data_IF_025961155612
#
_entry.id   IF_025961155612
#
_cell.length_a   1.000
_cell.length_b   1.000
_cell.length_c   1.000
_cell.angle_alpha   90.00
_cell.angle_beta   90.00
_cell.angle_gamma   90.00
#
_symmetry.space_group_name_H-M   'P 1'
#
loop_
_entity.id
_entity.type
_entity.pdbx_description
1 polymer ?
#
# COMPACT_ATOMS: atom_id res chain seq x y z
N UNK A 1 -2.06 22.22 -5.14
CA UNK A 1 -1.80 20.92 -6.07
C UNK A 1 -2.79 20.15 -5.86
N UNK A 2 -3.84 19.35 -6.31
CA UNK A 2 -5.68 18.91 -6.32
C UNK A 2 -5.39 17.60 -5.60
N UNK A 3 -6.38 16.90 -4.94
CA UNK A 3 -6.68 15.76 -3.65
C UNK A 3 -7.03 14.77 -4.41
N UNK A 4 -7.31 14.63 -6.05
CA UNK A 4 -7.98 14.05 -6.62
C UNK A 4 -7.30 13.19 -7.57
N UNK A 5 -6.19 13.50 -7.70
CA UNK A 5 -5.12 12.81 -9.02
C UNK A 5 -4.42 11.12 -8.70
N UNK A 6 -4.35 11.27 -7.59
CA UNK A 6 -4.09 10.09 -6.97
C UNK A 6 -4.95 8.63 -6.77
N UNK A 7 -6.24 8.66 -6.92
CA UNK A 7 -7.59 7.84 -6.79
C UNK A 7 -7.62 7.36 -8.23
N UNK A 8 -7.21 8.30 -9.50
CA UNK A 8 -7.22 7.53 -10.91
C UNK A 8 -5.83 7.12 -11.06
N UNK A 9 -4.66 7.57 -10.81
CA UNK A 9 -3.97 7.21 -10.87
C UNK A 9 -3.93 5.51 -10.32
N UNK A 10 -4.16 5.50 -8.88
CA UNK A 10 -4.57 3.86 -8.35
C UNK A 10 -5.86 3.33 -9.35
N UNK A 11 -6.72 3.37 -9.72
CA UNK A 11 -7.49 3.24 -10.38
C UNK A 11 -7.09 2.38 -11.59
N UNK A 12 -5.90 3.68 -12.89
CA UNK A 12 -5.12 2.78 -13.55
C UNK A 12 -3.93 2.08 -13.41
N UNK A 13 -3.31 2.44 -12.19
CA UNK A 13 -2.82 1.03 -12.02
C UNK A 13 -3.36 -0.70 -11.84
N UNK A 14 -4.36 -0.51 -10.96
CA UNK A 14 -5.31 -1.54 -10.88
C UNK A 14 -5.82 -2.16 -11.90
N UNK A 15 -6.04 -1.32 -13.27
CA UNK A 15 -6.89 -1.30 -14.20
C UNK A 15 -5.23 -2.64 -15.22
N UNK A 16 -4.40 -2.00 -15.03
CA UNK A 16 -3.26 -2.43 -15.69
C UNK A 16 -2.66 -3.66 -15.46
N UNK A 17 -2.99 -4.20 -13.83
CA UNK A 17 -2.06 -5.36 -13.50
C UNK A 17 -3.58 -6.53 -13.69
N UNK A 18 -4.82 -6.43 -14.29
CA UNK A 18 -5.42 -7.38 -14.44
C UNK A 18 -4.94 -7.79 -16.31
N UNK A 19 -4.71 -7.11 -16.70
CA UNK A 19 -4.49 -7.49 -18.15
C UNK A 19 -3.71 -8.22 -18.74
N UNK A 20 -2.75 -9.21 -17.78
CA UNK A 20 -1.94 -10.60 -18.00
C UNK A 20 -2.68 -11.64 -17.76
N UNK A 21 -3.76 -11.63 -18.75
CA UNK A 21 -4.73 -13.05 -18.56
C UNK A 21 -3.86 -14.41 -18.75
N UNK A 22 -4.19 -14.89 -17.20
CA UNK A 22 -3.60 -16.64 -17.50
C UNK A 22 -4.66 -17.18 -17.95
N UNK A 23 -5.22 -17.78 -18.94
CA UNK A 23 -5.77 -18.55 -19.93
C UNK A 23 -5.64 -20.25 -19.07
N UNK A 24 -6.43 -20.59 -18.33
CA UNK A 24 -6.18 -22.16 -18.22
C UNK A 24 -6.73 -22.56 -19.33
N UNK A 25 -6.22 -24.14 -19.84
CA UNK A 25 -5.94 -24.46 -21.12
C UNK A 25 -7.21 -25.41 -20.84
N UNK A 26 -8.76 -24.96 -20.18
CA UNK A 26 -10.03 -24.79 -20.38
C UNK A 26 -10.77 -23.65 -20.90
N UNK A 27 -9.93 -22.48 -21.41
CA UNK A 27 -10.38 -20.98 -21.47
C UNK A 27 -10.88 -20.56 -19.90
N UNK A 28 -11.22 -21.14 -19.03
CA UNK A 28 -11.16 -20.54 -17.98
C UNK A 28 -10.37 -19.11 -17.71
N UNK A 29 -10.99 -17.92 -17.18
CA UNK A 29 -10.13 -16.85 -17.15
C UNK A 29 -9.82 -17.20 -15.53
N UNK A 30 -8.90 -17.21 -15.28
CA UNK A 30 -8.55 -17.45 -13.36
C UNK A 30 -8.06 -15.78 -13.42
N UNK A 31 -9.39 -15.73 -12.61
CA UNK A 31 -9.28 -14.55 -11.54
C UNK A 31 -7.71 -14.55 -11.05
N UNK A 32 -6.77 -13.28 -11.17
CA UNK A 32 -5.30 -13.13 -10.41
C UNK A 32 -5.85 -13.51 -8.95
N UNK A 33 -4.91 -15.09 -8.85
CA UNK A 33 -5.30 -15.13 -7.52
C UNK A 33 -4.65 -14.12 -6.37
N UNK A 34 -3.81 -13.01 -6.68
CA UNK A 34 -3.11 -12.03 -5.36
C UNK A 34 -4.37 -10.84 -5.88
N UNK A 35 -5.46 -10.88 -5.92
CA UNK A 35 -6.63 -9.70 -5.31
C UNK A 35 -6.17 -9.13 -4.24
N UNK A 36 -5.74 -7.48 -4.15
CA UNK A 36 -5.81 -6.90 -3.19
C UNK A 36 -6.66 -6.91 -1.45
N UNK A 37 -6.26 -7.80 -0.26
CA UNK A 37 -6.64 -8.35 0.14
C UNK A 37 -6.88 -6.53 1.65
N UNK A 38 -8.27 -5.85 1.69
CA UNK A 38 -8.41 -5.50 2.42
C UNK A 38 -7.89 -5.16 4.04
N UNK A 39 -7.12 -4.58 4.29
CA UNK A 39 -6.43 -4.99 5.82
C UNK A 39 -7.86 -4.55 7.05
N UNK A 40 -8.02 -5.38 7.66
CA UNK A 40 -9.30 -4.75 8.49
C UNK A 40 -9.08 -4.64 10.01
N UNK A 41 -8.01 -3.93 9.75
CA UNK A 41 -7.24 -3.60 10.89
C UNK A 41 -6.65 -2.22 10.63
N UNK A 42 -6.32 -1.09 11.59
CA UNK A 42 -5.36 0.01 11.65
C UNK A 42 -4.18 -0.27 12.21
N UNK A 43 -2.91 -0.28 11.95
CA UNK A 43 -1.48 -0.47 12.35
C UNK A 43 -1.63 0.29 13.59
N UNK A 44 -1.67 -0.28 14.82
CA UNK A 44 -1.54 -0.20 15.85
C UNK A 44 0.46 0.28 16.88
N UNK A 45 1.12 0.66 16.17
CA UNK A 45 2.55 1.15 16.38
C UNK A 45 2.40 2.38 16.65
N UNK A 46 3.33 3.05 17.30
CA UNK A 46 3.53 4.38 18.47
C UNK A 46 4.99 5.18 17.50
N UNK A 47 4.84 5.99 17.89
CA UNK A 47 5.68 7.19 17.07
C UNK A 47 7.06 6.64 16.90
N UNK A 48 7.38 6.29 18.50
CA UNK A 48 8.52 5.48 18.26
C UNK A 48 8.96 4.09 17.63
N UNK A 49 8.14 2.98 17.39
CA UNK A 49 8.27 2.05 17.01
C UNK A 49 8.33 2.63 15.48
N UNK A 50 7.83 3.33 14.80
CA UNK A 50 7.99 3.99 13.39
C UNK A 50 8.92 4.64 13.47
N UNK A 51 10.05 5.43 13.83
CA UNK A 51 10.93 5.65 14.14
C UNK A 51 12.47 4.82 14.49
N UNK A 52 12.22 3.64 15.21
CA UNK A 52 13.34 2.38 15.53
C UNK A 52 12.79 1.73 14.08
N UNK A 53 11.80 1.28 13.48
CA UNK A 53 11.11 0.68 12.13
C UNK A 53 12.19 0.64 11.07
N UNK A 54 12.28 -0.62 10.48
CA UNK A 54 13.64 -0.90 9.62
C UNK A 54 12.55 -0.06 8.08
N UNK A 55 13.62 -0.41 7.22
CA UNK A 55 13.40 -0.24 6.00
C UNK A 55 12.22 -1.06 5.36
N UNK A 56 12.37 -2.46 5.36
CA UNK A 56 11.62 -3.28 4.43
C UNK A 56 10.37 -3.67 5.48
N UNK A 57 10.43 -3.10 7.03
CA UNK A 57 9.04 -3.45 7.71
C UNK A 57 7.97 -2.11 7.30
N UNK A 58 8.87 -0.86 7.05
CA UNK A 58 8.13 0.35 6.48
C UNK A 58 7.47 -0.18 4.53
N UNK A 59 8.50 -0.56 4.25
CA UNK A 59 8.20 -1.19 2.83
C UNK A 59 6.82 -1.72 3.17
N UNK A 60 7.00 -3.27 3.36
CA UNK A 60 5.47 -4.11 4.01
C UNK A 60 4.44 -3.79 4.24
N UNK A 61 4.56 -2.66 5.25
CA UNK A 61 3.59 -2.05 5.72
C UNK A 61 2.74 -0.90 4.74
N UNK A 62 3.48 -0.33 3.77
CA UNK A 62 3.43 0.20 2.96
C UNK A 62 2.35 -0.35 1.99
N UNK A 63 3.07 -1.51 1.61
CA UNK A 63 2.13 -2.59 0.64
C UNK A 63 0.96 -2.70 1.17
N UNK A 64 1.03 -3.56 2.37
CA UNK A 64 -0.08 -3.73 2.88
C UNK A 64 -1.29 -3.00 2.46
N UNK A 65 -1.00 -1.40 3.02
CA UNK A 65 -2.09 -0.85 2.29
C UNK A 65 -2.16 0.13 1.09
N UNK A 66 -1.45 -0.56 -0.19
CA UNK A 66 -1.71 -0.30 -1.11
C UNK A 66 -1.09 1.29 -1.29
N UNK A 67 -0.27 1.67 0.03
CA UNK A 67 0.66 2.77 -0.92
C UNK A 67 2.39 2.41 -1.60
N UNK A 68 2.09 2.05 -2.24
CA UNK A 68 3.29 1.21 -3.89
C UNK A 68 4.40 2.30 -4.10
N UNK A 69 3.66 3.73 -3.82
CA UNK A 69 4.36 4.69 -4.77
C UNK A 69 5.27 5.10 -3.78
N UNK A 70 5.51 4.45 -2.54
CA UNK A 70 6.52 5.38 -1.33
C UNK A 70 8.25 4.18 -1.41
N UNK A 71 8.17 2.89 -2.20
CA UNK A 71 8.74 2.47 -2.41
C UNK A 71 10.20 2.38 -2.59
N UNK A 72 10.38 3.80 -3.74
CA UNK A 72 11.87 4.51 -4.17
C UNK A 72 11.91 5.27 -3.00
N UNK A 73 11.29 5.61 -1.89
CA UNK A 73 11.14 6.98 -1.34
C UNK A 73 12.89 6.72 -0.53
N UNK A 74 13.28 7.62 0.19
CA UNK A 74 13.92 7.44 1.42
C UNK A 74 13.77 6.83 2.63
N UNK A 75 14.37 6.02 3.02
CA UNK A 75 14.12 5.39 4.39
C UNK A 75 13.00 6.41 5.66
N UNK A 76 13.92 7.98 5.65
CA UNK A 76 13.67 9.04 6.51
C UNK A 76 12.35 9.38 5.72
N UNK A 77 11.58 9.70 4.80
CA UNK A 77 10.62 9.80 3.80
C UNK A 77 9.41 9.04 4.01
N UNK A 78 9.88 7.39 4.19
CA UNK A 78 8.88 6.32 4.36
C UNK A 78 8.61 6.20 6.04
N UNK A 79 9.46 6.79 6.70
CA UNK A 79 9.01 7.03 8.24
C UNK A 79 8.11 7.97 8.64
N UNK A 80 8.35 9.27 8.02
CA UNK A 80 7.74 10.50 8.21
C UNK A 80 6.55 10.02 7.74
N UNK A 81 6.42 9.53 6.23
CA UNK A 81 4.64 9.64 5.66
C UNK A 81 3.87 8.27 6.41
N UNK A 82 4.51 7.51 7.09
CA UNK A 82 4.02 6.31 8.12
C UNK A 82 3.48 7.25 9.28
N UNK A 83 4.26 8.20 9.69
CA UNK A 83 3.80 8.80 11.06
C UNK A 83 2.82 9.65 10.93
N UNK A 84 2.93 10.62 9.59
CA UNK A 84 1.53 11.40 9.21
C UNK A 84 0.20 10.74 9.04
N UNK A 85 0.75 9.61 8.21
CA UNK A 85 -0.30 8.30 8.03
C UNK A 85 -1.04 7.47 9.24
N UNK A 86 -0.18 7.00 9.80
CA UNK A 86 -0.91 6.28 10.65
C UNK A 86 -1.10 6.46 12.30
N UNK A 87 -0.12 7.89 12.95
CA UNK A 87 -0.60 8.67 13.83
C UNK A 87 -1.29 9.21 14.41
N UNK A 88 -2.86 8.83 14.51
CA UNK A 88 -3.80 10.07 14.43
C UNK A 88 -3.59 11.04 15.69
N UNK A 89 -3.74 12.28 16.20
CA UNK A 89 -3.75 13.15 17.31
C UNK A 89 -4.65 13.06 18.57
N UNK A 90 -5.48 11.72 18.07
CA UNK A 90 -6.93 11.97 19.46
C UNK A 90 -6.57 10.29 19.36
N UNK A 91 -5.90 9.76 19.21
CA UNK A 91 -5.78 8.11 19.90
C UNK A 91 -5.10 8.28 21.19
N UNK A 92 -6.28 7.89 22.49
CA UNK A 92 -5.14 7.64 23.61
C UNK A 92 -4.45 6.82 23.97
#
# INVERSE_FOLDING_TARGET
>A
MGKGGWLLNFLNHAKNQESVENLDKNGAVKAPSSGFKMPLHYPRYTKEDYEEMEEWRLDLLLSEYGLLAFHDNTLHEKRAFAIDTFIWPHHP
#
